data_IF_661758585410
#
_entry.id   IF_661758585410
#
_cell.length_a   1.000
_cell.length_b   1.000
_cell.length_c   1.000
_cell.angle_alpha   90.00
_cell.angle_beta   90.00
_cell.angle_gamma   90.00
#
_symmetry.space_group_name_H-M   'P 1'
#
loop_
_entity.id
_entity.type
_entity.pdbx_description
1 polymer ?
#
# COMPACT_ATOMS: atom_id res chain seq x y z
N UNK A 1 7.81 -7.79 13.45
CA UNK A 1 6.86 -8.01 12.10
C UNK A 1 5.86 -7.05 12.13
N UNK A 2 5.32 -6.95 12.91
CA UNK A 2 3.72 -6.11 12.63
C UNK A 2 4.22 -4.46 12.76
N UNK A 3 5.45 -4.23 13.18
CA UNK A 3 5.87 -3.19 13.08
C UNK A 3 6.83 -2.87 11.82
N UNK A 4 7.28 -3.47 10.78
CA UNK A 4 7.66 -3.91 9.83
C UNK A 4 6.71 -4.08 8.53
N UNK A 5 5.36 -4.49 8.67
CA UNK A 5 4.55 -4.66 7.90
C UNK A 5 4.02 -3.77 8.08
N UNK A 6 3.58 -2.47 9.25
CA UNK A 6 3.16 -1.30 9.27
C UNK A 6 3.83 -0.54 8.27
N UNK A 7 5.21 -0.54 8.50
CA UNK A 7 6.37 0.66 7.53
C UNK A 7 6.19 0.41 6.05
N UNK A 8 5.99 -1.06 5.55
CA UNK A 8 5.96 -1.69 4.49
C UNK A 8 5.19 -1.18 3.82
N UNK A 9 3.92 -0.75 4.58
CA UNK A 9 2.23 -0.41 4.25
C UNK A 9 2.40 0.83 3.64
N UNK A 10 2.88 1.74 4.60
CA UNK A 10 2.55 3.12 4.68
C UNK A 10 3.52 3.50 3.81
N UNK A 11 4.62 3.14 3.67
CA UNK A 11 5.85 3.72 2.45
C UNK A 11 5.41 3.42 1.19
N UNK A 12 4.39 1.97 1.01
CA UNK A 12 3.72 1.51 -0.32
C UNK A 12 2.77 2.55 -0.77
N UNK A 13 1.96 3.07 -0.15
CA UNK A 13 0.87 3.83 0.33
C UNK A 13 1.08 5.02 -0.40
N UNK A 14 1.84 5.83 0.54
CA UNK A 14 2.48 6.83 -0.18
C UNK A 14 3.54 7.22 -1.25
N UNK A 15 4.30 5.89 -1.54
CA UNK A 15 4.92 6.18 -2.49
C UNK A 15 4.29 6.63 -3.94
N UNK A 16 3.04 5.64 -3.51
CA UNK A 16 2.29 5.21 -4.81
C UNK A 16 1.53 6.39 -5.19
N UNK A 17 1.15 7.11 -4.27
CA UNK A 17 0.53 8.48 -4.79
C UNK A 17 0.92 9.18 -5.26
N UNK A 18 2.02 9.70 -4.46
CA UNK A 18 2.93 10.88 -4.56
C UNK A 18 3.74 10.53 -6.58
N UNK A 19 4.39 9.63 -6.21
CA UNK A 19 4.68 9.28 -7.77
C UNK A 19 4.09 9.50 -8.80
N UNK A 20 2.51 8.86 -8.66
CA UNK A 20 1.75 8.55 -9.68
C UNK A 20 2.28 9.19 -10.71
N UNK A 21 1.86 10.96 -10.90
CA UNK A 21 1.82 11.65 -11.67
C UNK A 21 3.04 11.89 -12.51
N UNK A 22 4.39 11.65 -11.88
CA UNK A 22 5.95 11.99 -11.83
C UNK A 22 5.79 10.62 -13.17
N UNK A 23 5.33 9.33 -12.72
CA UNK A 23 5.54 8.47 -13.64
C UNK A 23 4.65 7.87 -14.81
N UNK A 24 3.52 8.59 -14.46
CA UNK A 24 2.68 8.93 -15.89
C UNK A 24 3.40 9.91 -16.40
N UNK A 25 3.62 10.98 -16.52
CA UNK A 25 4.73 11.76 -17.26
C UNK A 25 5.65 11.17 -17.87
N UNK A 26 6.24 10.75 -17.34
CA UNK A 26 8.22 10.78 -17.53
C UNK A 26 7.95 9.44 -18.35
N UNK A 27 7.35 7.92 -17.61
CA UNK A 27 7.35 6.77 -18.08
C UNK A 27 6.06 6.20 -19.30
N UNK A 28 5.50 7.09 -19.20
CA UNK A 28 4.28 7.06 -20.01
C UNK A 28 3.55 8.04 -21.33
N UNK A 29 4.57 8.96 -20.84
CA UNK A 29 4.30 10.03 -22.15
C UNK A 29 3.36 11.15 -22.07
N UNK A 30 2.46 10.70 -20.67
CA UNK A 30 1.31 11.47 -20.43
C UNK A 30 1.73 12.97 -20.37
N UNK A 31 0.48 13.89 -20.59
CA UNK A 31 0.53 15.56 -20.37
C UNK A 31 0.84 15.65 -19.11
N UNK A 32 1.28 16.34 -18.45
CA UNK A 32 1.37 16.99 -17.07
C UNK A 32 -0.06 17.62 -16.84
N UNK A 33 -0.94 18.33 -17.48
CA UNK A 33 -2.19 18.81 -17.53
C UNK A 33 -2.94 17.49 -16.68
N UNK A 34 -2.85 16.24 -17.71
CA UNK A 34 -3.52 14.90 -17.48
C UNK A 34 -2.88 14.08 -16.35
N UNK A 35 -1.93 13.78 -16.06
CA UNK A 35 -0.98 13.35 -15.12
C UNK A 35 -1.69 13.72 -13.66
N UNK A 36 -1.59 15.35 -13.41
CA UNK A 36 -2.01 15.49 -12.33
C UNK A 36 -3.02 15.29 -12.02
N UNK A 37 -4.60 15.26 -12.72
CA UNK A 37 -5.60 14.61 -12.18
C UNK A 37 -5.67 13.17 -11.94
N UNK A 38 -4.62 12.78 -12.57
CA UNK A 38 -4.72 11.40 -12.53
C UNK A 38 -4.51 11.11 -11.10
N UNK A 39 -2.86 11.37 -10.48
CA UNK A 39 -2.50 11.70 -8.71
C UNK A 39 -4.08 11.18 -7.76
N UNK A 40 -5.29 12.08 -8.18
CA UNK A 40 -6.77 11.41 -7.89
C UNK A 40 -7.04 10.45 -7.52
N UNK A 41 -6.99 9.38 -8.64
CA UNK A 41 -7.47 8.32 -9.15
C UNK A 41 -7.09 7.23 -7.62
N UNK A 42 -5.84 7.35 -7.17
CA UNK A 42 -5.26 6.61 -6.32
C UNK A 42 -6.24 6.97 -5.21
N UNK A 43 -6.55 7.98 -4.74
CA UNK A 43 -7.55 8.23 -3.61
C UNK A 43 -8.74 8.20 -3.88
N UNK A 44 -9.06 8.53 -4.95
CA UNK A 44 -10.37 7.63 -5.12
C UNK A 44 -10.60 6.45 -5.22
N UNK A 45 -9.72 5.33 -5.61
CA UNK A 45 -9.69 4.14 -5.59
C UNK A 45 -9.55 3.56 -3.68
N UNK A 46 -8.84 4.60 -2.76
CA UNK A 46 -8.62 4.78 -1.60
C UNK A 46 -10.08 4.61 -0.64
N UNK A 47 -10.79 5.88 -1.23
CA UNK A 47 -11.93 6.61 -0.75
C UNK A 47 -12.85 5.31 -0.51
N UNK A 48 -13.04 4.63 -2.11
CA UNK A 48 -14.12 3.81 -2.53
C UNK A 48 -14.05 2.12 -1.96
N UNK A 49 -12.67 1.96 -1.44
CA UNK A 49 -12.17 1.05 -0.99
C UNK A 49 -12.28 1.04 0.41
N UNK A 50 -12.56 2.04 1.21
CA UNK A 50 -12.88 2.73 2.57
C UNK A 50 -14.54 1.96 2.85
N UNK A 51 -14.97 3.03 2.14
CA UNK A 51 -16.87 2.83 2.00
C UNK A 51 -16.83 1.20 1.96
N UNK A 52 -16.32 0.52 0.89
CA UNK A 52 -16.74 -0.95 0.55
C UNK A 52 -15.87 -2.06 1.83
N UNK A 53 -14.95 -1.69 2.35
CA UNK A 53 -14.46 -2.24 3.46
C UNK A 53 -15.15 -2.17 5.06
N UNK A 54 -15.70 -0.66 5.03
CA UNK A 54 -16.85 -0.34 6.42
C UNK A 54 -17.96 -1.90 6.51
N UNK A 55 -18.45 -2.27 5.21
CA UNK A 55 -19.56 -3.46 5.00
C UNK A 55 -19.00 -4.96 4.85
N UNK A 56 -17.89 -4.81 4.07
CA UNK A 56 -16.81 -5.82 4.65
C UNK A 56 -16.33 -6.39 5.95
N UNK A 57 -16.11 -5.48 6.77
CA UNK A 57 -15.37 -5.64 8.12
C UNK A 57 -16.80 -5.98 8.80
N UNK A 58 -18.39 -6.02 8.69
CA UNK A 58 -18.90 -6.72 9.05
C UNK A 58 -18.99 -8.22 9.25
N UNK A 59 -18.60 -8.38 8.43
CA UNK A 59 -18.87 -10.51 7.46
C UNK A 59 -17.62 -11.14 7.40
N UNK A 60 -16.62 -10.48 6.88
CA UNK A 60 -14.72 -11.22 7.00
C UNK A 60 -14.42 -10.57 8.09
N UNK A 61 -13.27 -11.81 8.54
CA UNK A 61 -11.99 -11.25 10.15
C UNK A 61 -11.13 -10.79 9.11
N UNK A 62 -9.97 -9.66 9.73
CA UNK A 62 -9.12 -8.68 9.60
C UNK A 62 -8.29 -9.30 8.28
N UNK A 63 -8.18 -10.31 8.98
CA UNK A 63 -6.82 -11.54 8.52
C UNK A 63 -7.23 -11.70 7.12
N UNK A 64 -8.23 -12.26 6.87
CA UNK A 64 -9.04 -11.98 5.10
C UNK A 64 -8.68 -10.86 4.86
N UNK A 65 -9.65 -9.79 5.08
CA UNK A 65 -9.63 -8.11 4.68
C UNK A 65 -8.09 -7.83 4.24
N UNK A 66 -7.20 -8.19 5.10
CA UNK A 66 -5.77 -7.64 4.35
C UNK A 66 -4.65 -8.70 3.74
N UNK A 67 -5.00 -9.91 3.48
CA UNK A 67 -4.86 -11.01 2.25
C UNK A 67 -5.36 -10.37 0.89
N UNK A 68 -6.70 -10.20 1.13
CA UNK A 68 -7.63 -9.80 -0.37
C UNK A 68 -7.10 -8.33 -0.38
N UNK A 69 -6.70 -7.42 0.48
CA UNK A 69 -6.50 -5.91 0.09
C UNK A 69 -4.70 -5.89 -0.43
N UNK A 70 -4.11 -7.01 -0.05
CA UNK A 70 -2.62 -6.68 -0.63
C UNK A 70 -2.51 -7.63 -2.26
N UNK A 71 -3.73 -9.00 -2.31
CA UNK A 71 -3.94 -9.38 -3.60
C UNK A 71 -4.29 -8.57 -4.28
N UNK A 72 -5.25 -7.40 -4.27
CA UNK A 72 -5.91 -6.27 -4.90
C UNK A 72 -4.67 -5.51 -5.64
N UNK A 73 -3.78 -4.63 -4.26
CA UNK A 73 -2.56 -4.34 -4.69
C UNK A 73 -1.61 -4.37 -5.27
N UNK A 74 -1.51 -5.94 -5.55
CA UNK A 74 -0.69 -6.75 -6.20
C UNK A 74 -1.06 -6.71 -7.86
N UNK A 75 -2.28 -7.29 -7.90
CA UNK A 75 -3.04 -7.18 -9.84
C UNK A 75 -3.00 -5.43 -9.81
N UNK A 76 -3.35 -4.86 -9.31
CA UNK A 76 -2.92 -2.92 -9.82
C UNK A 76 -1.64 -2.63 -10.08
N UNK A 77 -0.52 -3.50 -9.37
CA UNK A 77 0.82 -3.31 -9.63
C UNK A 77 1.19 -4.26 -10.91
N UNK A 78 0.71 -4.49 -11.04
CA UNK A 78 0.59 -5.64 -12.09
C UNK A 78 0.23 -5.26 -13.77
N UNK A 79 -1.17 -3.92 -13.41
CA UNK A 79 -1.34 -3.48 -14.34
C UNK A 79 -0.72 -2.08 -14.71
N UNK A 80 0.55 -1.77 -14.22
CA UNK A 80 0.88 -0.42 -14.06
C UNK A 80 2.32 -1.13 -14.54
N UNK A 81 2.56 -2.42 -14.67
CA UNK A 81 3.96 -2.75 -15.59
C UNK A 81 3.57 -2.81 -17.16
N UNK A 82 2.04 -2.87 -17.57
CA UNK A 82 1.61 -2.92 -18.37
C UNK A 82 2.32 -1.86 -19.71
N UNK A 83 2.99 -1.80 -20.41
CA UNK A 83 3.67 -0.99 -21.05
C UNK A 83 2.94 -0.18 -22.55
N UNK A 84 1.80 -0.57 -22.94
CA UNK A 84 1.22 -0.67 -24.09
C UNK A 84 0.41 0.61 -24.03
N UNK A 85 -0.63 1.13 -22.78
CA UNK A 85 -1.26 1.77 -23.13
C UNK A 85 -1.09 2.84 -21.53
N UNK A 86 -1.59 4.10 -21.63
CA UNK A 86 -0.87 4.75 -20.18
C UNK A 86 -2.68 4.32 -19.50
N UNK A 87 -4.00 3.88 -19.86
CA UNK A 87 -4.93 3.92 -19.19
C UNK A 87 -4.63 2.67 -18.49
N UNK A 88 -3.68 1.58 -19.00
CA UNK A 88 -3.59 0.62 -17.47
C UNK A 88 -3.16 1.15 -16.40
N UNK A 89 -2.26 2.14 -16.48
CA UNK A 89 -1.67 2.42 -15.41
C UNK A 89 -2.26 3.32 -14.53
N UNK A 90 -3.36 3.77 -15.28
CA UNK A 90 -4.03 4.50 -14.67
C UNK A 90 -5.37 3.82 -13.36
N UNK A 91 -5.88 2.87 -14.56
CA UNK A 91 -7.00 1.50 -13.83
C UNK A 91 -5.95 0.55 -12.32
N UNK A 92 -4.38 1.34 -12.91
CA UNK A 92 -3.36 0.05 -11.75
C UNK A 92 -3.40 0.95 -10.67
N UNK A 93 -3.10 2.35 -10.60
CA UNK A 93 -3.23 3.16 -9.59
C UNK A 93 -4.58 3.17 -8.19
N UNK A 94 -5.57 3.01 -9.29
CA UNK A 94 -6.92 3.00 -8.69
C UNK A 94 -7.13 1.86 -8.07
N UNK A 95 -6.93 0.96 -8.33
CA UNK A 95 -6.44 -0.69 -7.68
C UNK A 95 -6.11 -0.93 -6.51
N UNK A 96 -4.63 0.06 -7.10
CA UNK A 96 -3.49 0.37 -5.84
C UNK A 96 -4.45 0.84 -4.40
N UNK A 97 -5.15 1.66 -4.81
CA UNK A 97 -5.94 2.91 -3.62
C UNK A 97 -6.56 2.03 -3.38
N UNK A 98 -7.79 1.12 -4.16
CA UNK A 98 -8.93 0.01 -3.23
C UNK A 98 -8.34 -0.88 -3.03
N UNK A 99 -6.95 -1.26 -3.01
CA UNK A 99 -6.13 -3.20 -2.52
C UNK A 99 -5.88 -1.88 -1.04
N UNK A 100 -5.47 -1.16 -0.87
CA UNK A 100 -4.82 -0.18 0.36
C UNK A 100 -5.64 0.07 1.28
N UNK A 101 -6.93 0.42 0.97
CA UNK A 101 -8.02 0.51 2.21
C UNK A 101 -8.12 -0.38 3.05
N UNK A 102 -8.17 -1.33 2.89
CA UNK A 102 -8.67 -2.17 4.27
C UNK A 102 -7.28 -2.58 5.22
N UNK A 103 -6.47 -2.46 4.42
CA UNK A 103 -4.99 -2.95 4.95
C UNK A 103 -4.79 -2.38 6.65
N UNK A 104 -4.84 -0.86 6.50
CA UNK A 104 -4.47 0.16 7.62
C UNK A 104 -5.02 -0.18 9.10
N UNK A 105 -6.73 -0.39 8.74
CA UNK A 105 -7.58 -0.10 9.76
C UNK A 105 -7.53 -1.93 10.22
N UNK A 106 -7.59 -2.74 9.51
CA UNK A 106 -7.70 -3.81 10.15
C UNK A 106 -6.03 -4.61 10.48
N UNK A 107 -4.73 -3.75 10.05
CA UNK A 107 -3.87 -3.83 10.81
C UNK A 107 -3.99 -3.54 12.49
N UNK A 108 -4.52 -2.59 12.66
CA UNK A 108 -4.87 -1.02 14.00
C UNK A 108 -5.62 -2.16 14.74
N UNK A 109 -7.14 -2.31 14.18
CA UNK A 109 -7.83 -3.65 14.81
C UNK A 109 -7.57 -4.93 15.12
N UNK A 110 -6.81 -5.64 14.76
CA UNK A 110 -6.25 -6.92 15.27
C UNK A 110 -4.80 -6.78 16.30
N UNK A 111 -4.77 -5.52 16.46
CA UNK A 111 -3.60 -5.26 17.37
C UNK A 111 -3.89 -5.51 19.02
N UNK A 112 -5.32 -5.54 19.08
CA UNK A 112 -5.66 -5.95 20.91
C UNK A 112 -5.27 -7.32 20.97
N UNK A 113 -5.81 -8.26 19.78
CA UNK A 113 -6.15 -9.77 19.60
C UNK A 113 -4.96 -9.98 19.37
N UNK A 114 -3.92 -9.63 18.96
CA UNK A 114 -2.63 -9.91 18.65
C UNK A 114 -1.87 -10.07 19.99
N UNK A 115 -1.52 -8.87 20.86
CA UNK A 115 -1.09 -8.69 21.90
C UNK A 115 -1.48 -8.41 23.21
N UNK A 116 -2.60 -8.35 23.27
CA UNK A 116 -3.89 -7.95 24.62
C UNK A 116 -4.31 -6.33 24.56
N UNK A 117 -5.56 -6.54 25.30
CA UNK A 117 -6.04 -4.77 25.45
C UNK A 117 -5.03 -4.19 26.40
N UNK A 118 -4.46 -4.86 27.14
CA UNK A 118 -3.46 -3.78 27.84
C UNK A 118 -2.51 -3.30 27.56
N UNK A 119 -1.81 -3.88 26.33
CA UNK A 119 -0.53 -3.22 25.40
C UNK A 119 -1.00 -2.89 24.13
N UNK A 120 -1.87 -3.02 24.10
CA UNK A 120 -2.41 -2.65 22.50
C UNK A 120 -2.19 -0.70 22.50
N UNK A 121 -2.26 -0.24 23.01
CA UNK A 121 -2.23 1.55 23.19
C UNK A 121 -1.02 1.90 22.74
N UNK A 122 0.09 1.10 23.48
CA UNK A 122 1.60 1.20 23.37
C UNK A 122 1.91 0.48 22.10
N UNK A 123 1.59 -0.63 21.91
CA UNK A 123 2.53 -1.30 20.59
C UNK A 123 1.40 -0.62 19.22
N UNK A 124 0.57 -0.04 19.17
CA UNK A 124 -0.55 1.23 17.80
C UNK A 124 0.31 1.87 18.15
N UNK A 125 0.85 2.85 19.68
CA UNK A 125 1.65 3.97 19.11
C UNK A 125 3.41 3.92 18.53
N UNK A 126 3.69 2.67 18.59
CA UNK A 126 5.02 2.22 18.05
C UNK A 126 5.13 1.61 16.46
N UNK A 127 3.40 1.18 16.16
CA UNK A 127 3.20 0.70 14.92
C UNK A 127 3.14 2.01 14.22
N UNK A 128 2.35 3.46 14.56
CA UNK A 128 2.51 4.79 13.99
C UNK A 128 4.09 5.11 13.94
N UNK A 129 4.64 5.23 15.05
CA UNK A 129 5.82 5.75 14.67
C UNK A 129 6.80 4.99 13.66
N UNK A 130 6.54 3.63 13.41
CA UNK A 130 7.12 3.20 11.90
C UNK A 130 6.41 3.58 11.00
N UNK A 131 4.73 3.65 10.78
CA UNK A 131 4.42 4.04 9.91
C UNK A 131 4.97 5.60 9.08
N UNK A 132 4.80 6.45 10.09
CA UNK A 132 5.42 7.72 9.36
C UNK A 132 7.02 7.61 9.19
N UNK A 133 7.63 6.66 9.73
CA UNK A 133 9.18 6.77 9.12
C UNK A 133 9.07 5.82 7.96
N UNK A 134 8.31 5.33 7.56
CA UNK A 134 8.07 4.77 6.27
C UNK A 134 7.56 5.70 5.17
N UNK A 135 6.60 6.69 5.80
CA UNK A 135 6.39 7.51 4.84
C UNK A 135 6.95 9.01 4.52
N UNK A 136 7.73 9.20 5.57
CA UNK A 136 9.21 9.74 5.40
C UNK A 136 10.60 9.43 4.88
N UNK A 137 10.83 8.06 4.78
CA UNK A 137 12.04 7.26 4.47
C UNK A 137 11.70 7.10 2.75
N UNK A 138 10.93 6.37 2.45
CA UNK A 138 10.54 5.45 1.08
C UNK A 138 9.89 6.52 -0.04
N UNK A 139 9.54 7.21 0.09
CA UNK A 139 9.55 8.31 -1.27
C UNK A 139 10.25 9.02 -1.16
N UNK A 140 10.92 9.77 -0.91
CA UNK A 140 12.60 10.17 -0.96
C UNK A 140 13.57 9.22 -1.72
N UNK A 141 13.85 7.91 -0.88
CA UNK A 141 14.47 6.92 -1.31
C UNK A 141 13.97 6.43 -2.85
N UNK A 142 12.76 6.34 -3.19
CA UNK A 142 12.51 6.20 -5.03
C UNK A 142 12.78 6.83 -5.43
N UNK A 143 12.79 8.44 -5.19
CA UNK A 143 13.08 9.75 -5.88
C UNK A 143 14.58 9.70 -5.99
N UNK A 144 15.29 8.55 -5.11
CA UNK A 144 17.06 8.88 -5.90
C UNK A 144 16.95 7.80 -6.64
N UNK A 145 16.29 6.77 -6.44
CA UNK A 145 16.33 5.67 -7.95
C UNK A 145 15.53 6.55 -9.43
N UNK A 146 14.52 7.20 -8.87
CA UNK A 146 14.04 7.78 -9.92
C UNK A 146 14.83 8.52 -11.22
N UNK A 147 16.00 9.31 -10.24
CA UNK A 147 16.89 10.40 -10.35
C UNK A 147 17.77 9.80 -10.87
N UNK A 148 18.79 8.91 -10.32
CA UNK A 148 20.06 8.35 -10.52
C UNK A 148 19.76 7.52 -11.64
N UNK A 149 18.51 6.31 -11.73
CA UNK A 149 18.51 5.52 -12.49
C UNK A 149 17.35 4.92 -13.96
N UNK A 150 16.03 5.14 -13.05
CA UNK A 150 14.24 5.01 -14.14
C UNK A 150 13.46 5.27 -13.15
N UNK A 151 12.81 6.58 -13.08
CA UNK A 151 11.59 6.33 -12.88
C UNK A 151 10.39 5.13 -13.08
N UNK A 152 10.73 4.50 -14.29
CA UNK A 152 9.76 3.46 -14.63
C UNK A 152 10.09 2.07 -13.78
N UNK A 153 11.45 2.20 -12.68
CA UNK A 153 11.33 1.43 -11.51
C UNK A 153 10.36 1.11 -10.99
N UNK A 154 9.13 2.39 -11.32
CA UNK A 154 8.20 2.37 -9.92
C UNK A 154 7.49 0.89 -9.18
N UNK A 155 6.98 0.37 -10.13
CA UNK A 155 6.00 -0.46 -10.21
C UNK A 155 6.80 -1.66 -8.97
N UNK A 156 8.17 -2.22 -9.99
CA UNK A 156 8.93 -3.28 -9.36
C UNK A 156 9.14 -2.51 -7.76
N UNK A 157 9.77 -1.43 -7.63
CA UNK A 157 10.19 -0.81 -5.45
C UNK A 157 8.68 -1.47 -5.09
N UNK A 158 7.46 -0.88 -5.75
CA UNK A 158 6.35 -1.59 -5.10
C UNK A 158 5.62 -2.71 -5.13
N UNK A 159 6.56 -3.64 -5.88
CA UNK A 159 6.43 -4.83 -5.90
C UNK A 159 6.93 -4.94 -4.51
N UNK A 160 8.73 -5.08 -4.78
CA UNK A 160 9.47 -5.61 -3.56
C UNK A 160 8.44 -5.00 -2.13
N UNK A 161 8.11 -3.49 -2.09
CA UNK A 161 7.52 -3.47 -1.01
C UNK A 161 6.28 -4.51 -0.30
N UNK A 162 5.44 -4.79 -1.78
CA UNK A 162 4.34 -5.55 -0.88
C UNK A 162 5.09 -6.92 -0.58
N UNK A 163 6.11 -7.68 -1.65
CA UNK A 163 6.06 -8.94 -0.98
C UNK A 163 6.82 -8.64 0.73
N UNK A 164 7.93 -7.68 0.79
CA UNK A 164 7.98 -7.50 2.52
C UNK A 164 6.93 -7.48 2.67
N UNK A 165 5.48 -6.93 3.02
CA UNK A 165 4.72 -6.58 3.70
C UNK A 165 4.12 -7.98 4.07
N UNK A 166 3.62 -8.66 2.31
CA UNK A 166 3.04 -10.09 2.54
C UNK A 166 3.80 -11.21 3.42
N UNK A 167 5.73 -11.53 2.94
CA UNK A 167 6.11 -11.97 4.17
C UNK A 167 6.32 -11.97 5.55
N UNK A 168 5.85 -10.73 6.28
CA UNK A 168 6.05 -10.46 7.43
C UNK A 168 4.84 -10.33 7.84
N UNK A 169 3.46 -10.27 7.45
CA UNK A 169 2.59 -10.70 7.61
C UNK A 169 1.75 -12.24 7.82
N UNK A 170 2.23 -12.70 6.80
CA UNK A 170 1.98 -14.38 6.81
C UNK A 170 2.99 -15.12 8.13
N UNK A 171 3.89 -14.38 8.14
CA UNK A 171 5.19 -14.89 9.69
C UNK A 171 4.65 -14.23 11.07
N UNK A 172 3.95 -13.37 10.93
CA UNK A 172 3.46 -13.05 12.31
C UNK A 172 2.06 -13.87 12.70
N UNK A 173 1.26 -14.15 11.50
CA UNK A 173 -0.10 -15.06 11.35
C UNK A 173 0.51 -16.30 11.66
N UNK A 174 1.39 -16.69 11.72
CA UNK A 174 2.10 -18.32 11.53
C UNK A 174 2.43 -18.52 13.04
N UNK A 175 3.04 -17.08 13.19
CA UNK A 175 3.54 -17.81 15.09
C UNK A 175 2.46 -17.41 15.66
N UNK A 176 1.44 -16.97 15.46
CA UNK A 176 0.24 -16.33 16.53
C UNK A 176 -1.07 -17.93 16.24
N UNK A 177 -0.62 -18.64 15.39
CA UNK A 177 -1.11 -19.75 15.10
C UNK A 177 -1.16 -20.86 15.78
N UNK A 178 0.33 -21.06 16.28
CA UNK A 178 0.91 -22.10 16.84
C UNK A 178 1.77 -21.33 18.55
N UNK A 179 0.87 -20.32 18.87
CA UNK A 179 0.37 -20.66 20.16
C UNK A 179 -0.76 -20.60 20.59
#
# INVERSE_FOLDING_TARGET
MCFITFFGYCALELTSSLWASSYLVQARGVSAEVASGCASLFYIGLTLGRAINGFLAMRFNDRFLIRLGLGIIFVGILLVFVPYHAMFAYIGFVIIGLGCAPVYPCIIHMTPDLFGKEKSQAIIGVQIAFAYTGFCTMPPLFGLIANYVSISLLPAFLLVLLVLIIAMHEKLVRLKTNQ
#
